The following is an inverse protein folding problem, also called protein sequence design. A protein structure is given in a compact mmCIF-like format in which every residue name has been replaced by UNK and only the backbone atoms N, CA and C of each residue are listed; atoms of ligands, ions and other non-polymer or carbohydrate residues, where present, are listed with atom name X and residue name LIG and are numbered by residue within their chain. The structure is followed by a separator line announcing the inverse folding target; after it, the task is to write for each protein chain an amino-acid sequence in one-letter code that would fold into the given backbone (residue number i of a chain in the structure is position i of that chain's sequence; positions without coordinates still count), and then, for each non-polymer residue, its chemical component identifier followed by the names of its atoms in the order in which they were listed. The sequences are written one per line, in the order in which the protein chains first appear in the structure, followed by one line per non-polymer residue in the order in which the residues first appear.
data_IF_306725554021
#
_entry.id   IF_306725554021
#
_cell.length_a   1.000
_cell.length_b   1.000
_cell.length_c   1.000
_cell.angle_alpha   90.00
_cell.angle_beta   90.00
_cell.angle_gamma   90.00
#
_symmetry.space_group_name_H-M   'P 1'
#
loop_
_entity.id
_entity.type
_entity.pdbx_description
1 polymer ?
#
# COMPACT_ATOMS: atom_id res chain seq x y z
N UNK A 1 91.22 -9.12 7.89
CA UNK A 1 90.28 -7.98 7.31
C UNK A 1 88.97 -9.27 7.38
N UNK A 2 88.75 -8.68 8.25
CA UNK A 2 87.12 -9.38 8.61
C UNK A 2 85.44 -8.34 8.01
N UNK A 3 84.95 -8.80 7.37
CA UNK A 3 83.87 -7.94 6.58
C UNK A 3 82.41 -8.91 7.35
N UNK A 4 81.58 -8.07 8.37
CA UNK A 4 80.50 -8.32 8.89
C UNK A 4 79.35 -7.85 7.79
N UNK A 5 78.65 -9.01 7.27
CA UNK A 5 77.78 -8.69 6.66
C UNK A 5 76.58 -8.62 7.59
N UNK A 6 75.84 -7.32 7.61
CA UNK A 6 74.34 -7.55 8.22
C UNK A 6 73.18 -7.63 7.41
N UNK A 7 72.60 -8.47 7.66
CA UNK A 7 71.00 -9.10 7.67
C UNK A 7 70.36 -8.02 8.21
N UNK A 8 69.96 -7.67 7.03
CA UNK A 8 68.26 -6.26 6.95
C UNK A 8 67.22 -7.06 6.83
N UNK A 9 66.39 -7.20 8.37
CA UNK A 9 65.32 -8.65 8.06
C UNK A 9 64.31 -7.55 7.49
N UNK A 10 63.11 -7.40 6.19
CA UNK A 10 61.90 -6.98 5.83
C UNK A 10 60.60 -7.64 5.92
N UNK A 11 60.32 -6.81 7.57
CA UNK A 11 58.80 -7.41 8.35
C UNK A 11 57.80 -6.59 6.98
N UNK A 12 57.52 -7.36 6.23
CA UNK A 12 56.33 -7.03 5.50
C UNK A 12 54.69 -7.32 6.36
N UNK A 13 53.86 -6.28 6.82
CA UNK A 13 52.72 -6.30 7.72
C UNK A 13 51.94 -6.45 6.45
N UNK A 14 51.74 -7.58 6.60
CA UNK A 14 50.25 -7.86 5.36
C UNK A 14 49.49 -7.07 6.19
N UNK A 15 48.44 -6.46 6.09
CA UNK A 15 47.16 -5.73 6.20
C UNK A 15 45.88 -6.18 5.49
N UNK A 16 45.64 -7.18 6.53
CA UNK A 16 44.53 -7.91 6.05
C UNK A 16 43.35 -7.07 6.52
N UNK A 17 42.79 -6.25 4.90
CA UNK A 17 41.34 -5.79 4.55
C UNK A 17 40.39 -6.50 4.45
N UNK A 18 39.99 -6.97 6.06
CA UNK A 18 38.40 -7.17 5.87
C UNK A 18 37.53 -6.42 5.23
N UNK A 19 37.68 -6.72 3.87
CA UNK A 19 36.16 -6.42 3.22
C UNK A 19 34.92 -7.27 3.38
N UNK A 20 34.37 -6.68 4.62
CA UNK A 20 32.75 -7.03 5.17
C UNK A 20 32.19 -7.05 3.52
N UNK A 21 31.60 -8.19 3.01
CA UNK A 21 30.73 -7.90 2.30
C UNK A 21 29.69 -8.10 2.99
N UNK A 22 28.93 -7.13 3.23
CA UNK A 22 26.99 -6.94 3.87
C UNK A 22 26.63 -7.99 2.46
N UNK A 23 26.43 -9.06 2.13
CA UNK A 23 25.80 -9.94 1.37
C UNK A 23 24.10 -9.28 1.98
N UNK A 24 23.89 -8.29 0.63
CA UNK A 24 22.31 -8.22 0.92
C UNK A 24 21.36 -9.65 1.28
N UNK A 25 21.03 -9.43 2.30
CA UNK A 25 20.12 -10.81 2.86
C UNK A 25 18.93 -10.26 1.74
N UNK A 26 18.37 -11.30 0.89
CA UNK A 26 17.80 -11.79 -0.14
C UNK A 26 16.26 -11.37 0.99
N UNK A 27 15.60 -10.69 1.38
CA UNK A 27 14.43 -10.45 2.18
C UNK A 27 13.57 -11.44 1.42
N UNK A 28 13.07 -12.31 2.29
CA UNK A 28 11.69 -13.24 1.45
C UNK A 28 10.93 -11.88 1.73
N UNK A 29 10.54 -12.08 0.21
CA UNK A 29 8.83 -10.86 -0.06
C UNK A 29 7.92 -11.39 1.15
N UNK A 30 6.53 -10.22 1.00
CA UNK A 30 5.24 -10.32 2.12
C UNK A 30 4.28 -11.28 0.91
N UNK A 31 4.96 -12.34 0.32
CA UNK A 31 3.68 -13.12 -0.46
C UNK A 31 4.11 -14.87 0.18
N UNK A 32 3.02 -14.85 0.60
CA UNK A 32 2.63 -16.44 1.74
C UNK A 32 1.29 -17.14 0.66
N UNK A 33 1.54 -18.25 1.03
CA UNK A 33 1.02 -19.25 -0.38
C UNK A 33 0.16 -18.91 -1.72
N UNK A 34 1.08 -18.08 -2.42
CA UNK A 34 0.33 -16.79 -3.34
C UNK A 34 -0.18 -15.85 -3.17
N UNK A 35 -0.30 -15.56 -2.16
CA UNK A 35 -1.41 -14.30 -1.77
C UNK A 35 -0.37 -13.06 -1.38
N UNK A 36 0.33 -12.21 -2.13
CA UNK A 36 0.50 -10.79 -1.83
C UNK A 36 -0.01 -10.14 -0.62
N UNK A 37 1.04 -9.98 0.77
CA UNK A 37 0.36 -9.21 1.63
C UNK A 37 1.38 -7.51 1.21
N UNK A 38 -0.06 -6.43 1.87
CA UNK A 38 1.36 -5.19 1.69
C UNK A 38 0.00 -4.68 2.61
N UNK A 39 0.67 -3.11 2.88
CA UNK A 39 -0.22 -2.21 3.66
C UNK A 39 -0.17 -1.06 2.42
N UNK A 40 -1.49 -0.36 3.17
CA UNK A 40 -1.72 1.26 2.85
C UNK A 40 -0.89 2.17 3.94
N UNK A 41 0.45 3.02 3.20
CA UNK A 41 1.20 3.70 3.80
C UNK A 41 0.22 4.78 4.74
N UNK A 42 -0.95 5.02 5.02
CA UNK A 42 -1.85 5.47 5.62
C UNK A 42 -1.59 4.73 7.47
N UNK A 43 -1.27 3.49 7.80
CA UNK A 43 -1.25 2.40 8.69
C UNK A 43 0.02 3.18 9.18
N UNK A 44 1.29 3.88 8.77
CA UNK A 44 1.95 4.52 9.50
C UNK A 44 1.99 6.53 10.16
N UNK A 45 0.78 6.72 9.98
CA UNK A 45 0.34 8.07 10.07
C UNK A 45 0.63 8.59 11.60
N UNK A 46 0.35 7.49 12.61
CA UNK A 46 0.95 7.73 14.15
C UNK A 46 2.65 8.16 14.32
N UNK A 47 3.35 7.82 12.99
CA UNK A 47 4.80 7.49 13.68
C UNK A 47 4.74 9.25 13.35
N UNK A 48 6.42 9.64 13.70
CA UNK A 48 6.38 10.82 13.84
C UNK A 48 7.00 11.68 12.84
N UNK A 49 7.87 10.96 11.79
CA UNK A 49 8.69 10.61 10.91
C UNK A 49 7.39 10.64 9.46
N UNK A 50 6.90 11.59 8.85
CA UNK A 50 5.97 11.41 7.61
C UNK A 50 6.68 11.47 6.69
N UNK A 51 8.26 11.50 6.25
CA UNK A 51 8.79 11.70 4.83
C UNK A 51 8.64 10.30 4.02
N UNK A 52 8.48 10.40 2.42
CA UNK A 52 8.87 9.32 2.06
C UNK A 52 9.88 8.45 2.19
N UNK A 53 10.91 8.80 2.43
CA UNK A 53 12.33 7.89 2.87
C UNK A 53 11.52 6.99 4.43
N UNK A 54 11.10 7.79 5.44
CA UNK A 54 10.97 7.08 7.08
C UNK A 54 9.49 6.42 6.21
N UNK A 55 8.04 6.19 5.71
CA UNK A 55 7.55 5.98 5.40
C UNK A 55 8.07 4.42 4.65
N UNK A 56 9.30 4.69 3.53
CA UNK A 56 9.54 3.51 2.87
C UNK A 56 10.05 2.37 3.91
N UNK A 57 10.90 3.46 5.04
CA UNK A 57 11.61 2.53 5.80
C UNK A 57 11.03 1.56 7.04
N UNK A 58 9.48 2.45 6.95
CA UNK A 58 8.40 1.94 7.88
C UNK A 58 7.94 0.28 7.81
N UNK A 59 7.61 0.55 6.28
CA UNK A 59 7.30 -0.53 5.37
C UNK A 59 7.90 -1.46 5.18
N UNK A 60 9.01 -1.46 4.88
CA UNK A 60 10.70 -2.78 5.06
C UNK A 60 10.73 -3.02 6.30
N UNK A 61 10.58 -2.28 7.49
CA UNK A 61 10.95 -2.85 8.80
C UNK A 61 9.47 -3.43 8.95
N UNK A 62 8.39 -3.47 9.01
CA UNK A 62 7.19 -3.74 8.61
C UNK A 62 7.52 -5.53 7.70
N UNK A 63 8.50 -5.50 7.04
CA UNK A 63 8.60 -7.01 6.32
C UNK A 63 7.80 -7.20 4.73
N UNK A 64 7.31 -5.88 4.58
CA UNK A 64 6.39 -5.53 3.58
C UNK A 64 7.12 -5.75 2.20
N UNK A 65 6.36 -6.19 1.46
CA UNK A 65 7.06 -6.02 -0.11
C UNK A 65 6.35 -5.74 -1.14
N UNK A 66 4.88 -4.59 -0.51
CA UNK A 66 4.01 -4.49 -1.26
C UNK A 66 3.34 -2.78 -0.72
N UNK A 67 2.71 -2.18 -1.48
CA UNK A 67 2.31 -1.04 -1.15
C UNK A 67 1.30 -0.20 -1.36
N UNK A 68 0.14 0.00 -0.87
CA UNK A 68 -1.05 1.13 -1.53
C UNK A 68 0.29 2.39 -1.25
N UNK A 69 0.63 3.51 -1.78
CA UNK A 69 1.44 4.64 -1.46
C UNK A 69 0.16 5.69 -1.24
N UNK A 70 0.26 6.37 -0.22
CA UNK A 70 0.13 7.59 -0.06
C UNK A 70 -0.02 9.01 -1.13
N UNK A 71 -0.74 9.65 -1.76
CA UNK A 71 -0.53 10.66 -2.36
C UNK A 71 0.19 12.10 -1.94
N UNK A 72 -0.47 12.25 -0.80
CA UNK A 72 0.15 13.23 -0.09
C UNK A 72 1.68 13.51 0.29
N UNK A 73 2.26 12.00 0.41
CA UNK A 73 3.53 11.33 1.19
C UNK A 73 4.46 11.34 -0.12
N UNK A 74 3.91 11.26 -1.65
CA UNK A 74 4.40 11.50 -2.83
C UNK A 74 4.39 12.82 -3.25
N UNK A 75 3.17 13.51 -3.08
CA UNK A 75 3.69 14.79 -3.37
C UNK A 75 4.34 15.66 -2.87
N UNK A 76 4.57 15.68 -1.61
CA UNK A 76 5.71 16.06 -0.73
C UNK A 76 6.83 15.93 -1.36
N UNK A 77 7.15 14.61 -1.21
CA UNK A 77 8.76 14.30 -1.58
C UNK A 77 8.91 14.92 -3.20
N UNK A 78 7.98 14.69 -4.12
CA UNK A 78 8.37 15.57 -5.22
C UNK A 78 8.00 17.36 -5.06
N UNK A 79 7.94 18.09 -4.14
CA UNK A 79 8.40 19.35 -3.71
C UNK A 79 7.13 20.01 -4.04
N UNK A 80 6.03 19.81 -3.71
CA UNK A 80 4.36 20.33 -3.51
C UNK A 80 4.71 21.29 -2.89
N UNK A 81 4.26 22.62 -3.15
CA UNK A 81 4.20 24.14 -2.30
C UNK A 81 3.44 23.70 -0.70
N UNK A 82 4.03 23.97 -0.19
CA UNK A 82 2.88 23.73 1.53
C UNK A 82 2.38 25.46 1.80
N UNK A 83 1.24 24.96 1.09
CA UNK A 83 -0.02 26.01 1.01
C UNK A 83 -1.00 25.84 1.18
N UNK A 84 -1.88 26.72 1.28
CA UNK A 84 -3.27 25.97 0.86
C UNK A 84 -4.01 27.19 -0.52
N UNK A 85 -3.42 27.46 -1.12
CA UNK A 85 -3.68 28.36 -2.27
C UNK A 85 -3.77 27.39 -3.01
N UNK A 86 -5.45 27.13 -3.75
CA UNK A 86 -5.72 25.77 -4.60
C UNK A 86 -4.81 26.61 -6.09
N UNK A 87 -4.65 27.67 -6.15
CA UNK A 87 -3.98 27.84 -7.49
C UNK A 87 -2.50 27.38 -7.57
N UNK A 88 -1.98 27.98 -6.61
CA UNK A 88 -0.93 27.20 -6.76
C UNK A 88 -0.15 25.75 -6.60
N UNK A 89 -0.75 25.43 -5.91
CA UNK A 89 -1.15 23.89 -6.15
C UNK A 89 -1.60 23.16 -7.35
N UNK A 90 -2.40 23.68 -7.65
CA UNK A 90 -2.73 23.16 -9.30
C UNK A 90 -1.85 23.60 -10.32
N UNK A 91 -0.88 24.59 -10.67
CA UNK A 91 0.26 25.24 -10.85
C UNK A 91 1.42 24.31 -11.09
N UNK A 92 1.01 23.79 -9.41
CA UNK A 92 2.48 23.07 -9.49
C UNK A 92 2.23 21.62 -10.33
N UNK A 93 1.21 20.98 -10.00
CA UNK A 93 0.65 19.48 -10.45
C UNK A 93 0.68 19.52 -12.21
N UNK A 94 0.35 20.96 -12.62
CA UNK A 94 0.43 20.65 -14.04
C UNK A 94 1.87 21.19 -14.96
N UNK A 95 2.80 21.64 -13.83
CA UNK A 95 4.02 21.61 -14.46
C UNK A 95 5.52 20.99 -13.80
N UNK A 96 4.82 20.16 -12.50
CA UNK A 96 5.94 18.76 -12.37
C UNK A 96 6.37 18.24 -13.12
N UNK A 97 7.96 17.58 -13.35
CA UNK A 97 8.26 16.81 -13.65
C UNK A 97 8.03 15.74 -13.39
N UNK A 98 7.69 14.51 -13.97
CA UNK A 98 7.38 13.24 -13.53
C UNK A 98 8.68 12.34 -13.23
N UNK A 99 10.12 12.93 -13.55
CA UNK A 99 11.02 12.59 -12.54
C UNK A 99 11.42 12.50 -11.11
N UNK A 100 10.56 13.28 -10.81
CA UNK A 100 10.66 13.31 -9.28
C UNK A 100 9.96 11.58 -8.94
N UNK A 101 8.28 11.49 -9.68
CA UNK A 101 7.41 10.51 -8.98
C UNK A 101 8.83 8.85 -9.74
N UNK A 102 9.30 8.94 -10.89
CA UNK A 102 10.37 7.70 -11.25
C UNK A 102 11.02 7.94 -10.17
N UNK A 103 11.85 9.19 -9.83
CA UNK A 103 12.93 8.81 -8.31
C UNK A 103 12.32 7.84 -7.32
N UNK A 104 11.08 8.21 -6.64
CA UNK A 104 9.83 7.38 -5.88
C UNK A 104 9.87 5.98 -6.31
N UNK A 105 9.81 5.93 -7.71
CA UNK A 105 10.07 4.20 -8.07
C UNK A 105 10.97 3.39 -7.78
N UNK A 106 12.07 4.06 -8.08
CA UNK A 106 13.77 3.79 -7.90
C UNK A 106 14.04 3.74 -6.58
N UNK A 107 13.49 4.31 -5.52
CA UNK A 107 13.68 4.37 -4.08
C UNK A 107 12.98 2.89 -3.63
N UNK A 108 12.03 2.46 -3.64
CA UNK A 108 10.77 1.94 -3.31
C UNK A 108 11.60 0.23 -3.51
N UNK A 109 11.69 0.57 -5.47
CA UNK A 109 12.03 -0.98 -6.02
C UNK A 109 14.07 -1.05 -4.98
N UNK A 110 14.77 -0.53 -5.00
CA UNK A 110 15.97 -0.71 -4.34
C UNK A 110 16.14 -1.43 -3.17
N UNK A 111 14.35 -1.23 -2.45
CA UNK A 111 14.23 -1.72 -1.19
C UNK A 111 13.20 -3.26 -1.39
N UNK A 112 13.64 -3.37 -2.81
CA UNK A 112 12.36 -4.56 -2.35
C UNK A 112 10.74 -4.64 -2.52
N UNK A 113 10.65 -3.49 -2.48
CA UNK A 113 8.96 -2.75 -2.40
C UNK A 113 8.40 -2.44 -3.51
N UNK A 114 7.36 -2.86 -4.22
CA UNK A 114 6.34 -2.58 -4.96
C UNK A 114 5.63 -1.74 -4.61
N UNK A 115 5.65 -0.26 -5.36
CA UNK A 115 3.98 0.84 -5.25
C UNK A 115 3.53 -0.45 -5.84
N UNK A 116 2.00 -0.87 -5.43
CA UNK A 116 1.47 -1.21 -6.28
C UNK A 116 -0.34 -0.61 -7.14
N UNK A 117 -0.72 0.34 -5.96
CA UNK A 117 -1.11 1.51 -6.13
C UNK A 117 -1.00 2.57 -5.45
N UNK A 118 -1.46 3.40 -6.22
CA UNK A 118 -1.75 4.57 -5.56
C UNK A 118 -2.96 5.94 -5.30
N UNK A 119 -2.93 6.07 -3.94
CA UNK A 119 -3.91 6.62 -3.66
C UNK A 119 -3.58 8.49 -4.00
N UNK A 120 -4.01 9.07 -5.32
CA UNK A 120 -4.06 10.00 -5.64
C UNK A 120 -5.00 10.66 -6.89
N UNK A 121 -5.65 11.75 -6.78
CA UNK A 121 -6.60 12.35 -7.28
C UNK A 121 -8.06 12.42 -6.83
N UNK A 122 -8.81 13.27 -6.99
CA UNK A 122 -9.97 13.68 -6.57
C UNK A 122 -11.08 13.78 -8.13
N UNK A 123 -12.35 13.53 -7.75
CA UNK A 123 -13.10 13.98 -9.00
C UNK A 123 -13.07 15.17 -9.12
N UNK A 124 -13.39 16.26 -8.10
CA UNK A 124 -13.16 17.67 -8.07
C UNK A 124 -12.48 18.22 -9.21
N UNK A 125 -10.79 17.51 -9.26
CA UNK A 125 -9.94 18.00 -9.88
C UNK A 125 -10.37 18.84 -11.46
N UNK A 126 -9.14 19.36 -11.71
CA UNK A 126 -9.31 19.94 -13.57
C UNK A 126 -8.95 18.62 -13.93
N UNK A 127 -9.68 19.00 -15.19
CA UNK A 127 -8.39 17.70 -16.08
C UNK A 127 -6.93 17.23 -16.35
N UNK A 128 -6.62 18.34 -16.35
CA UNK A 128 -4.82 18.85 -16.17
C UNK A 128 -4.50 18.09 -14.66
N UNK A 129 -5.46 18.18 -13.68
CA UNK A 129 -4.95 17.79 -12.60
C UNK A 129 -4.97 16.06 -12.43
N UNK A 130 -6.27 15.54 -12.77
CA UNK A 130 -6.73 14.47 -13.17
C UNK A 130 -5.56 13.80 -13.77
N UNK A 131 -5.50 13.78 -15.52
CA UNK A 131 -4.16 13.85 -16.10
C UNK A 131 -2.73 13.47 -15.48
N UNK A 132 -2.13 14.45 -14.26
CA UNK A 132 -1.35 14.63 -13.47
C UNK A 132 -1.34 13.04 -12.77
N UNK A 133 -2.21 12.99 -11.83
CA UNK A 133 -2.55 11.64 -10.93
C UNK A 133 -2.21 10.61 -11.97
N UNK A 134 -2.62 10.15 -13.03
CA UNK A 134 -2.49 9.45 -14.04
C UNK A 134 -0.91 9.11 -14.23
N UNK A 135 -0.44 10.34 -14.89
CA UNK A 135 1.27 10.25 -15.25
C UNK A 135 2.11 10.03 -14.35
N UNK A 136 1.55 10.28 -12.79
CA UNK A 136 2.26 10.25 -11.40
C UNK A 136 2.16 8.75 -11.27
N UNK A 137 0.76 8.25 -11.21
CA UNK A 137 0.86 6.70 -11.26
C UNK A 137 1.40 5.86 -11.98
N UNK A 138 1.61 6.12 -13.64
CA UNK A 138 2.73 5.66 -14.03
C UNK A 138 3.81 5.47 -13.95
N UNK A 139 4.30 6.84 -13.54
CA UNK A 139 5.82 7.58 -13.43
C UNK A 139 5.99 6.08 -11.92
N UNK A 140 5.17 6.19 -10.80
CA UNK A 140 5.89 5.60 -9.81
C UNK A 140 5.44 4.16 -10.31
N UNK A 141 4.66 3.38 -11.02
CA UNK A 141 4.54 2.09 -11.68
C UNK A 141 3.98 1.36 -11.21
N UNK A 142 2.39 2.16 -10.66
CA UNK A 142 1.56 1.56 -9.97
C UNK A 142 0.40 1.15 -11.33
N UNK A 143 -0.28 0.51 -10.91
CA UNK A 143 -1.63 -0.35 -12.07
C UNK A 143 -2.70 0.67 -11.50
N UNK A 144 -2.96 1.21 -10.85
CA UNK A 144 -4.51 2.46 -10.90
C UNK A 144 -3.96 3.40 -9.68
N UNK A 145 -5.01 4.11 -9.74
CA UNK A 145 -4.99 5.21 -8.57
C UNK A 145 -6.52 4.79 -8.46
N UNK A 146 -6.20 5.07 -6.48
CA UNK A 146 -7.38 4.59 -5.71
C UNK A 146 -8.12 6.13 -4.94
N UNK A 147 -9.23 5.81 -4.75
CA UNK A 147 -10.12 6.83 -4.51
C UNK A 147 -11.62 6.47 -4.09
N UNK A 148 -12.73 7.71 -2.99
CA UNK A 148 -13.57 7.02 -2.71
C UNK A 148 -14.74 6.43 -3.96
N UNK A 149 -15.44 5.46 -3.40
CA UNK A 149 -16.34 4.91 -4.05
C UNK A 149 -17.60 5.89 -4.34
N UNK A 150 -18.25 6.30 -5.25
CA UNK A 150 -19.53 6.77 -6.05
C UNK A 150 -19.31 6.91 -7.36
N UNK A 151 -20.38 6.65 -7.60
CA UNK A 151 -21.19 6.65 -9.32
C UNK A 151 -20.73 7.97 -9.64
N UNK A 152 -20.97 9.36 -9.24
CA UNK A 152 -20.10 10.23 -9.50
C UNK A 152 -18.74 10.38 -10.23
N UNK A 153 -17.88 9.75 -8.83
CA UNK A 153 -16.69 9.71 -9.55
C UNK A 153 -16.44 8.72 -10.34
N UNK A 154 -17.22 7.78 -10.49
CA UNK A 154 -16.82 6.65 -11.39
C UNK A 154 -17.32 7.28 -12.83
N UNK A 155 -18.14 7.92 -12.87
CA UNK A 155 -18.97 8.54 -14.29
C UNK A 155 -17.71 9.66 -14.68
N UNK A 156 -17.16 10.44 -13.74
CA UNK A 156 -15.96 11.47 -13.84
C UNK A 156 -14.96 10.60 -14.83
N UNK A 157 -14.11 9.40 -13.58
CA UNK A 157 -12.87 9.11 -13.98
C UNK A 157 -12.71 8.29 -15.06
N UNK A 158 -13.74 7.10 -15.42
CA UNK A 158 -14.10 6.66 -16.67
C UNK A 158 -12.65 6.71 -17.59
N UNK A 159 -13.60 8.40 -18.27
CA UNK A 159 -13.06 8.86 -19.50
C UNK A 159 -11.18 8.70 -19.85
N UNK A 160 -10.67 8.85 -18.01
CA UNK A 160 -9.39 8.99 -17.95
C UNK A 160 -8.75 7.96 -17.43
N UNK A 161 -9.43 6.75 -17.44
CA UNK A 161 -8.83 5.81 -17.04
C UNK A 161 -8.87 4.81 -18.37
N UNK A 162 -9.77 5.06 -19.47
CA UNK A 162 -9.58 4.90 -20.99
C UNK A 162 -8.25 5.54 -21.64
N UNK A 163 -8.25 6.98 -21.30
CA UNK A 163 -7.32 7.18 -21.90
C UNK A 163 -5.77 7.42 -21.61
N UNK A 164 -5.53 7.00 -20.17
CA UNK A 164 -4.30 6.66 -19.33
C UNK A 164 -4.10 5.11 -19.87
N UNK A 165 -4.73 4.71 -20.16
CA UNK A 165 -4.63 2.54 -19.92
C UNK A 165 -4.49 2.16 -18.64
N UNK A 166 -4.73 2.74 -17.61
CA UNK A 166 -5.05 2.50 -16.04
C UNK A 166 -5.98 2.23 -15.38
N UNK A 167 -5.97 2.08 -14.10
CA UNK A 167 -7.13 1.30 -13.39
C UNK A 167 -7.67 2.82 -12.80
N UNK A 168 -8.95 3.33 -12.02
CA UNK A 168 -9.29 3.77 -11.25
C UNK A 168 -10.25 2.74 -10.40
N UNK A 169 -9.67 2.81 -8.65
CA UNK A 169 -9.83 1.76 -8.30
C UNK A 169 -10.11 2.35 -7.12
N UNK A 170 -11.49 1.72 -6.87
CA UNK A 170 -12.69 2.05 -5.66
C UNK A 170 -12.24 2.06 -4.52
N UNK A 171 -12.08 2.55 -3.19
CA UNK A 171 -12.19 2.13 -2.21
C UNK A 171 -13.85 2.71 -1.14
N UNK A 172 -13.95 1.48 -0.42
CA UNK A 172 -15.50 1.58 -0.25
C UNK A 172 -14.82 2.01 1.78
N UNK A 173 -15.61 2.86 2.52
CA UNK A 173 -16.16 2.83 3.57
C UNK A 173 -17.43 2.00 4.28
N UNK A 174 -18.22 2.99 4.63
CA UNK A 174 -19.41 2.73 5.00
C UNK A 174 -20.95 2.51 4.20
N UNK A 175 -20.23 2.78 2.96
CA UNK A 175 -21.29 3.28 2.04
C UNK A 175 -22.00 1.73 1.82
N UNK A 176 -21.50 0.65 2.38
CA UNK A 176 -22.53 -0.59 1.45
C UNK A 176 -23.71 -0.51 2.49
N UNK A 177 -23.70 -0.29 3.67
CA UNK A 177 -24.68 -0.02 5.21
C UNK A 177 -25.40 0.94 3.89
N UNK A 178 -25.55 1.57 3.60
CA UNK A 178 -26.70 2.58 2.59
C UNK A 178 -27.36 1.40 2.09
N UNK A 179 -28.83 1.24 1.67
CA UNK A 179 -29.58 0.04 1.09
C UNK A 179 -29.49 0.50 -0.57
N UNK A 180 -29.42 1.98 -0.91
CA UNK A 180 -29.31 2.15 -2.41
C UNK A 180 -28.09 2.18 -2.70
N UNK A 181 -26.76 2.02 -1.53
CA UNK A 181 -25.59 1.79 -2.72
C UNK A 181 -25.54 0.41 -3.25
N UNK A 182 -24.75 0.25 -4.19
CA UNK A 182 -24.32 -1.10 -5.07
C UNK A 182 -22.62 -1.27 -6.13
N UNK A 183 -21.83 -1.52 -5.84
CA UNK A 183 -20.55 -1.66 -6.51
C UNK A 183 -21.09 -1.78 -7.79
N UNK A 184 -21.63 -2.67 -8.32
CA UNK A 184 -22.53 -3.10 -9.42
C UNK A 184 -22.49 -1.44 -10.36
N UNK A 185 -23.11 -0.70 -9.46
CA UNK A 185 -23.38 0.94 -10.64
C UNK A 185 -22.27 1.59 -10.78
N UNK A 186 -21.59 1.79 -10.06
CA UNK A 186 -20.27 2.33 -10.42
C UNK A 186 -19.25 1.30 -11.20
N UNK A 187 -19.13 0.56 -10.68
CA UNK A 187 -18.44 -0.58 -11.82
C UNK A 187 -19.04 -0.49 -13.57
N UNK A 188 -20.40 -0.14 -13.67
CA UNK A 188 -20.93 -0.11 -14.82
C UNK A 188 -20.43 0.33 -15.71
N UNK A 189 -19.90 1.96 -15.33
CA UNK A 189 -19.20 2.95 -16.18
C UNK A 189 -18.49 2.84 -16.87
N UNK A 190 -17.64 1.41 -17.04
CA UNK A 190 -16.49 1.24 -17.82
C UNK A 190 -15.77 -0.46 -17.11
N UNK A 191 -14.76 -0.85 -17.92
CA UNK A 191 -14.14 -1.94 -17.51
C UNK A 191 -13.16 -1.63 -16.68
N UNK A 192 -11.87 -0.53 -17.03
CA UNK A 192 -11.31 -0.16 -16.36
C UNK A 192 -11.21 0.76 -14.50
N UNK A 193 -12.58 0.39 -14.48
CA UNK A 193 -13.17 1.02 -12.83
C UNK A 193 -13.34 -0.47 -11.80
N UNK A 194 -12.14 -0.53 -11.46
CA UNK A 194 -12.20 -1.42 -9.99
C UNK A 194 -11.86 -1.23 -8.94
N UNK A 195 -11.85 -2.35 -7.69
CA UNK A 195 -12.07 -2.25 -6.76
C UNK A 195 -10.71 -2.13 -5.61
N UNK A 196 -10.86 -1.54 -4.47
CA UNK A 196 -9.57 -1.60 -3.74
C UNK A 196 -10.82 -2.04 -2.70
N UNK A 197 -11.36 -3.03 -2.12
CA UNK A 197 -12.25 -3.49 -1.66
C UNK A 197 -11.83 -3.70 0.34
N UNK A 198 -12.62 -2.68 0.51
CA UNK A 198 -12.05 -2.64 1.82
C UNK A 198 -13.04 -3.89 2.84
N UNK A 199 -12.94 -4.91 3.49
CA UNK A 199 -13.35 -6.05 3.44
C UNK A 199 -14.26 -5.51 5.07
N UNK A 200 -13.22 -5.32 6.10
CA UNK A 200 -13.42 -4.74 7.28
C UNK A 200 -14.61 -3.96 7.35
N UNK A 201 -14.30 -2.58 6.61
CA UNK A 201 -15.20 -1.78 6.43
C UNK A 201 -16.98 -2.14 6.11
N UNK A 202 -16.42 -3.31 4.76
CA UNK A 202 -17.68 -3.81 4.33
C UNK A 202 -18.96 -4.19 5.61
N UNK A 203 -17.90 -5.55 6.21
CA UNK A 203 -18.04 -6.57 7.09
C UNK A 203 -18.83 -5.38 8.53
N UNK A 204 -18.47 -4.14 9.10
CA UNK A 204 -18.94 -3.82 9.73
C UNK A 204 -19.87 -2.93 10.00
N UNK A 205 -19.99 -2.51 8.52
CA UNK A 205 -21.07 -1.93 7.68
C UNK A 205 -22.54 -2.82 7.93
N UNK A 206 -22.74 -3.94 6.93
CA UNK A 206 -23.54 -4.74 6.96
C UNK A 206 -23.50 -5.64 7.05
N UNK A 207 -22.20 -6.47 8.37
CA UNK A 207 -22.96 -7.95 8.59
C UNK A 207 -22.61 -8.76 8.06
N UNK A 208 -22.12 -8.72 6.88
CA UNK A 208 -22.38 -9.66 5.63
C UNK A 208 -20.58 -10.03 5.59
N UNK A 209 -20.55 -11.46 5.03
CA UNK A 209 -19.70 -11.72 4.77
C UNK A 209 -18.99 -11.55 3.61
N UNK A 210 -17.56 -11.09 3.34
CA UNK A 210 -16.91 -10.24 2.41
C UNK A 210 -17.06 -11.40 1.33
N UNK A 211 -16.45 -12.52 1.80
CA UNK A 211 -16.03 -13.74 1.05
C UNK A 211 -17.12 -13.46 -0.21
N UNK A 212 -18.49 -13.68 -0.33
CA UNK A 212 -19.81 -13.88 -1.20
C UNK A 212 -19.86 -12.90 -1.85
N UNK A 213 -19.60 -11.30 -1.59
CA UNK A 213 -19.08 -10.56 -2.85
C UNK A 213 -17.90 -10.53 -3.14
N UNK A 214 -16.94 -11.06 -2.62
CA UNK A 214 -15.45 -11.45 -3.34
C UNK A 214 -15.64 -12.40 -4.73
N UNK A 215 -16.24 -13.47 -4.46
CA UNK A 215 -16.55 -14.41 -4.93
C UNK A 215 -17.07 -13.93 -6.50
N UNK A 216 -18.11 -13.25 -6.40
CA UNK A 216 -19.27 -12.45 -7.34
C UNK A 216 -18.10 -11.80 -8.20
N UNK A 217 -17.45 -10.86 -7.66
CA UNK A 217 -16.55 -9.75 -7.75
C UNK A 217 -15.19 -9.50 -8.50
N UNK A 218 -14.55 -11.00 -8.45
CA UNK A 218 -13.08 -11.33 -8.02
C UNK A 218 -12.34 -11.13 -9.13
N UNK A 219 -12.28 -10.97 -10.28
CA UNK A 219 -12.06 -10.12 -11.72
C UNK A 219 -12.56 -8.24 -11.56
N UNK A 220 -13.04 -7.85 -10.66
CA UNK A 220 -12.88 -6.16 -10.87
C UNK A 220 -12.33 -5.49 -9.21
N UNK A 221 -11.71 -6.90 -8.36
CA UNK A 221 -10.87 -6.38 -7.33
C UNK A 221 -9.60 -6.48 -7.60
N UNK A 222 -8.71 -5.42 -7.62
CA UNK A 222 -7.67 -4.88 -7.80
C UNK A 222 -6.41 -5.60 -6.41
N UNK A 223 -7.14 -5.36 -5.20
CA UNK A 223 -6.50 -4.90 -4.06
C UNK A 223 -7.74 -4.52 -2.75
N UNK A 224 -7.33 -5.34 -1.98
CA UNK A 224 -8.38 -5.53 -0.48
C UNK A 224 -7.47 -4.68 0.62
N UNK A 225 -8.20 -3.78 1.27
CA UNK A 225 -7.54 -3.94 2.59
C UNK A 225 -8.44 -4.67 3.48
N UNK A 226 -7.48 -5.21 4.42
CA UNK A 226 -7.47 -5.70 5.44
C UNK A 226 -7.69 -5.45 6.75
N UNK A 227 -8.50 -5.15 7.64
CA UNK A 227 -8.65 -4.88 9.09
C UNK A 227 -9.92 -5.71 9.77
N UNK A 228 -9.47 -5.25 11.14
CA UNK A 228 -10.00 -6.46 11.44
C UNK A 228 -11.51 -5.57 12.90
N UNK A 229 -12.47 -6.00 12.77
CA UNK A 229 -13.64 -4.68 13.21
C UNK A 229 -14.76 -5.73 13.70
N UNK A 230 -15.30 -5.16 14.60
CA UNK A 230 -16.55 -5.35 15.27
C UNK A 230 -17.71 -5.49 14.67
N UNK A 231 -18.64 -6.65 14.32
CA UNK A 231 -20.14 -6.13 13.41
C UNK A 231 -21.04 -5.13 13.66
N UNK A 232 -22.19 -4.64 13.08
CA UNK A 232 -22.70 -4.22 13.43
C UNK A 232 -23.78 -4.44 14.57
N UNK A 233 -23.85 -5.41 15.04
CA UNK A 233 -24.95 -5.98 16.22
C UNK A 233 -23.86 -5.86 17.31
N UNK A 234 -22.69 -5.63 17.51
CA UNK A 234 -21.90 -6.17 18.06
C UNK A 234 -22.17 -4.75 19.82
N UNK A 235 -21.62 -4.89 20.37
CA UNK A 235 -21.93 -4.01 21.83
C UNK A 235 -21.33 -2.46 21.28
N UNK A 236 -20.07 -2.73 20.99
CA UNK A 236 -19.33 -1.57 20.28
C UNK A 236 -19.33 -1.67 18.66
N UNK A 237 -20.35 -0.89 18.23
CA UNK A 237 -20.87 -1.61 16.69
C UNK A 237 -19.55 -0.87 15.55
N UNK A 238 -19.06 -2.05 14.08
CA UNK A 238 -17.72 -1.01 13.51
C UNK A 238 -17.26 0.18 14.13
N UNK A 239 -16.39 -0.95 15.21
CA UNK A 239 -15.00 -1.04 15.94
C UNK A 239 -14.03 -1.16 15.13
N UNK A 240 -12.68 -0.61 15.14
CA UNK A 240 -11.36 -1.25 14.42
C UNK A 240 -10.93 -1.70 15.62
N UNK A 241 -10.39 -3.09 15.52
CA UNK A 241 -9.69 -4.25 16.77
C UNK A 241 -8.54 -5.02 15.75
N UNK A 242 -7.28 -5.01 17.04
CA UNK A 242 -6.70 -5.73 16.43
C UNK A 242 -6.33 -6.75 16.01
N UNK A 243 -6.27 -7.49 15.03
CA UNK A 243 -6.39 -8.67 13.83
C UNK A 243 -6.40 -9.66 15.07
N UNK A 244 -8.00 -10.51 14.77
CA UNK A 244 -8.13 -11.72 15.53
C UNK A 244 -8.87 -11.23 16.82
N UNK A 245 -8.93 -10.08 17.15
CA UNK A 245 -9.80 -9.74 18.20
C UNK A 245 -11.42 -8.96 17.56
N UNK A 246 -11.29 -8.80 16.53
CA UNK A 246 -12.94 -8.24 15.92
C UNK A 246 -13.55 -9.89 15.38
N UNK A 247 -14.78 -9.38 14.75
CA UNK A 247 -15.67 -10.44 13.91
C UNK A 247 -15.08 -9.97 12.51
N UNK A 248 -14.65 -9.58 11.96
CA UNK A 248 -14.02 -9.28 9.90
C UNK A 248 -13.57 -11.11 10.25
N UNK A 249 -13.94 -11.73 8.97
CA UNK A 249 -13.40 -13.19 8.62
C UNK A 249 -11.81 -13.02 7.91
N UNK A 250 -11.13 -12.66 8.31
CA UNK A 250 -10.04 -12.08 8.17
C UNK A 250 -9.31 -13.59 7.19
N UNK A 251 -9.10 -14.43 8.16
CA UNK A 251 -8.06 -15.76 7.68
C UNK A 251 -9.51 -16.17 6.42
N UNK A 252 -10.69 -16.26 6.41
CA UNK A 252 -11.41 -16.92 5.48
C UNK A 252 -11.17 -16.21 4.39
N UNK A 253 -11.54 -14.79 4.06
CA UNK A 253 -10.95 -13.84 2.36
C UNK A 253 -9.32 -14.25 2.31
N UNK A 254 -8.60 -14.04 3.36
CA UNK A 254 -6.88 -14.80 2.56
C UNK A 254 -7.17 -15.92 2.26
N UNK A 255 -7.81 -17.03 2.59
CA UNK A 255 -7.76 -18.87 2.13
C UNK A 255 -8.53 -19.07 1.07
N UNK A 256 -9.64 -17.68 0.93
CA UNK A 256 -10.27 -17.74 0.01
C UNK A 256 -9.49 -17.54 -1.25
N UNK A 257 -8.85 -16.42 -1.49
CA UNK A 257 -7.70 -15.75 -2.70
C UNK A 257 -6.45 -16.65 -2.47
N UNK A 258 -6.48 -17.55 -1.85
CA UNK A 258 -5.23 -18.28 -1.89
C UNK A 258 -5.78 -19.54 -2.96
N UNK A 259 -6.73 -20.41 -2.43
CA UNK A 259 -7.80 -21.16 -2.82
C UNK A 259 -8.08 -20.83 -4.39
N UNK A 260 -8.38 -19.79 -4.49
CA UNK A 260 -8.51 -19.60 -6.08
C UNK A 260 -7.32 -18.95 -7.15
N UNK A 261 -6.42 -18.78 -6.53
CA UNK A 261 -5.09 -18.21 -7.17
C UNK A 261 -5.64 -16.94 -7.16
N UNK A 262 -6.66 -15.96 -6.77
CA UNK A 262 -6.88 -14.78 -7.51
C UNK A 262 -5.66 -13.85 -7.30
N UNK A 263 -5.30 -12.80 -8.07
CA UNK A 263 -4.00 -11.87 -8.44
C UNK A 263 -4.35 -11.03 -7.20
N UNK A 264 -4.86 -11.12 -6.04
CA UNK A 264 -5.25 -9.80 -5.36
C UNK A 264 -4.52 -9.51 -4.77
N UNK A 265 -4.25 -8.45 -4.05
CA UNK A 265 -2.89 -7.79 -3.01
C UNK A 265 -4.04 -7.32 -1.87
N UNK A 266 -3.51 -7.59 -0.88
CA UNK A 266 -4.09 -7.48 0.48
C UNK A 266 -3.28 -6.57 1.44
N UNK A 267 -4.07 -5.06 1.37
CA UNK A 267 -3.21 -4.76 2.10
C UNK A 267 -3.74 -4.09 3.50
N UNK A 268 -2.43 -4.22 4.47
CA UNK A 268 -3.01 -3.93 6.20
C UNK A 268 -3.08 -2.81 5.92
N UNK A 269 -4.42 -2.08 6.30
CA UNK A 269 -4.84 -0.92 6.96
C UNK A 269 -4.95 -0.79 8.76
N UNK A 270 -3.92 -0.04 9.50
CA UNK A 270 -4.07 -0.56 10.55
C UNK A 270 -4.96 0.82 11.16
N UNK A 271 -5.96 0.69 11.68
CA UNK A 271 -6.82 1.89 12.42
C UNK A 271 -7.35 1.36 13.67
N UNK A 272 -6.99 0.76 14.25
CA UNK A 272 -7.18 0.09 15.79
C UNK A 272 -5.61 1.01 16.18
N UNK A 273 -6.38 1.73 17.80
CA UNK A 273 -5.22 2.47 18.45
C UNK A 273 -4.34 1.93 18.74
N UNK A 274 -2.94 2.33 18.30
CA UNK A 274 -1.64 2.13 18.90
C UNK A 274 -1.71 1.51 20.31
N UNK A 275 -1.51 0.32 21.27
CA UNK A 275 -1.11 0.48 22.44
C UNK A 275 -0.06 1.16 22.89
N UNK A 276 0.04 1.32 24.28
CA UNK A 276 0.55 2.55 24.73
C UNK A 276 2.16 1.12 24.42
N UNK A 277 3.32 1.98 25.12
CA UNK A 277 4.45 1.18 24.47
C UNK A 277 4.99 0.50 23.24
N UNK A 278 3.57 0.57 22.26
CA UNK A 278 3.88 0.12 21.20
C UNK A 278 3.94 1.18 19.97
N UNK A 279 4.46 0.98 18.70
CA UNK A 279 4.09 1.86 17.70
C UNK A 279 3.34 0.96 16.26
N UNK A 280 2.96 1.80 15.39
CA UNK A 280 2.55 1.70 13.97
C UNK A 280 3.69 0.84 13.08
N UNK A 281 5.06 0.28 13.32
CA UNK A 281 5.42 -0.48 12.48
C UNK A 281 5.64 -1.83 13.37
N UNK A 282 5.86 -1.85 14.37
CA UNK A 282 4.86 -2.78 15.65
C UNK A 282 3.77 -3.58 15.67
N UNK A 283 2.68 -2.84 15.13
CA UNK A 283 1.49 -3.68 14.93
C UNK A 283 1.39 -3.79 13.60
N UNK A 284 2.01 -3.15 12.30
CA UNK A 284 1.78 -3.62 11.62
C UNK A 284 2.78 -4.89 10.99
N UNK A 285 3.50 -5.33 12.01
CA UNK A 285 4.09 -6.30 11.64
C UNK A 285 3.30 -7.23 12.17
N UNK A 286 2.40 -7.24 13.54
CA UNK A 286 1.88 -8.61 13.87
C UNK A 286 0.40 -8.45 13.35
N UNK A 287 -0.03 -7.50 12.30
CA UNK A 287 -0.94 -7.89 11.40
C UNK A 287 -0.31 -8.71 10.19
N UNK A 288 0.90 -8.61 9.94
CA UNK A 288 1.59 -9.42 8.22
C UNK A 288 1.82 -10.82 9.18
N UNK A 289 1.84 -11.01 10.48
CA UNK A 289 2.44 -12.21 11.09
C UNK A 289 1.25 -12.94 11.11
N UNK A 290 0.27 -12.07 11.36
CA UNK A 290 -1.54 -13.26 11.32
C UNK A 290 -1.84 -13.10 9.84
N UNK A 291 -1.68 -12.51 9.04
CA UNK A 291 -1.74 -12.79 7.96
C UNK A 291 -1.26 -13.85 7.26
N UNK A 292 0.39 -14.01 7.62
CA UNK A 292 1.07 -15.01 7.12
C UNK A 292 0.74 -16.67 7.88
N UNK A 293 0.47 -16.72 9.61
CA UNK A 293 0.04 -17.50 9.82
C UNK A 293 -1.22 -18.62 9.26
N UNK A 294 -2.24 -17.22 8.80
CA UNK A 294 -3.59 -17.98 7.99
C UNK A 294 -3.26 -18.02 6.70
N UNK A 295 -2.37 -18.38 5.99
CA UNK A 295 -1.67 -18.43 4.59
C UNK A 295 -0.76 -20.00 4.83
N UNK A 296 0.23 -19.85 5.74
CA UNK A 296 1.48 -20.84 5.85
C UNK A 296 0.65 -22.30 6.67
N UNK A 297 0.85 -23.48 6.04
CA UNK A 297 0.54 -24.55 7.07
C UNK A 297 1.31 -24.52 8.50
N UNK A 298 0.31 -24.97 9.29
CA UNK A 298 1.33 -25.18 10.75
C UNK A 298 2.30 -26.47 10.64
#
# INVERSE_FOLDING_TARGET
MKLTLKLLTLVVFFCLSDSGSTAASHRKGSKFGGVQIGTITYSYRSMPDQSLPAVLNYAAQSGLSSVELMGDVAERYAGIPQTKDAAAIRQWRTSVSMDKFKAIKKLFHARGIKINILKLGDKSWSDEEIDYAFNACKAVGAVGITMEISEEAAKRMEPFAEKHHLFVIFHNHGQPGDPNFSFDKALAYGPKLMLNLDAGHYFGATGLNPTILMDRLHDRIVSIHIKDKTGPKAADPNKNQPFGKGETPVVEILQLIQKKGWPITCDIELEYPVPEGSDAVKEVTKCEAYCKAALLPK
#
